data_IF_673094390462
#
_entry.id   IF_673094390462
#
_cell.length_a   1.000
_cell.length_b   1.000
_cell.length_c   1.000
_cell.angle_alpha   90.00
_cell.angle_beta   90.00
_cell.angle_gamma   90.00
#
_symmetry.space_group_name_H-M   'P 1'
#
loop_
_entity.id
_entity.type
_entity.pdbx_description
1 polymer ?
#
# COMPACT_ATOMS: atom_id res chain seq x y z
N UNK A 1 26.33 19.07 -29.36
CA UNK A 1 26.63 17.26 -28.75
C UNK A 1 25.45 17.18 -27.04
N UNK A 2 24.88 17.42 -26.82
CA UNK A 2 23.77 17.36 -25.63
C UNK A 2 23.75 16.08 -25.18
N UNK A 3 24.40 15.31 -24.20
CA UNK A 3 24.03 13.44 -23.96
C UNK A 3 23.12 13.89 -23.24
N UNK A 4 22.10 12.62 -24.35
CA UNK A 4 20.63 12.27 -23.76
C UNK A 4 21.07 11.20 -22.65
N UNK A 5 20.83 12.17 -21.28
CA UNK A 5 20.36 11.05 -20.20
C UNK A 5 19.60 10.34 -19.98
N UNK A 6 19.65 8.78 -20.64
CA UNK A 6 18.64 8.05 -20.63
C UNK A 6 18.56 7.21 -18.65
N UNK A 7 17.99 7.89 -17.93
CA UNK A 7 17.61 7.12 -17.24
C UNK A 7 16.44 5.84 -17.17
N UNK A 8 17.09 4.53 -17.41
CA UNK A 8 16.25 3.59 -17.56
C UNK A 8 15.77 3.36 -15.96
N UNK A 9 14.43 3.36 -15.65
CA UNK A 9 13.88 2.70 -14.44
C UNK A 9 14.19 1.17 -14.41
N UNK A 10 15.21 0.63 -13.55
CA UNK A 10 15.49 -1.17 -13.64
C UNK A 10 14.54 -1.83 -12.73
N UNK A 11 13.34 -1.27 -12.64
CA UNK A 11 12.73 -1.85 -11.45
C UNK A 11 13.07 -2.09 -10.14
N UNK A 12 14.72 -2.26 -9.75
CA UNK A 12 15.05 -2.78 -8.61
C UNK A 12 15.19 -2.03 -7.33
N UNK A 13 14.47 -1.13 -7.40
CA UNK A 13 13.93 -0.16 -5.97
C UNK A 13 12.27 -0.83 -5.82
N UNK A 14 11.76 -1.20 -6.54
CA UNK A 14 10.23 -1.44 -6.14
C UNK A 14 10.30 -2.59 -6.19
N UNK A 15 11.34 -3.60 -6.12
CA UNK A 15 11.24 -5.33 -5.78
C UNK A 15 10.36 -5.52 -4.60
N UNK A 16 8.96 -5.49 -4.23
CA UNK A 16 8.54 -6.19 -3.17
C UNK A 16 9.06 -6.72 -2.25
N UNK A 17 9.81 -7.65 -2.69
CA UNK A 17 10.62 -8.83 -1.89
C UNK A 17 11.83 -8.43 -1.20
N UNK A 18 12.72 -7.62 -1.45
CA UNK A 18 13.63 -6.32 -1.54
C UNK A 18 13.36 -5.39 -1.14
N UNK A 19 12.81 -4.34 -0.45
CA UNK A 19 12.64 -3.43 -0.62
C UNK A 19 13.90 -3.13 0.67
N UNK A 20 14.82 -2.41 -0.56
CA UNK A 20 15.88 -0.95 -0.41
C UNK A 20 14.69 0.27 0.73
N UNK A 21 15.59 0.45 1.30
CA UNK A 21 15.50 1.42 2.32
C UNK A 21 16.20 2.52 2.19
N UNK A 22 16.05 3.15 0.70
CA UNK A 22 16.48 4.07 0.24
C UNK A 22 15.95 5.48 0.29
N UNK A 23 16.13 6.63 1.29
CA UNK A 23 15.61 8.11 0.83
C UNK A 23 15.29 8.47 -0.47
N UNK A 24 14.06 9.14 -0.50
CA UNK A 24 13.97 9.45 -2.03
C UNK A 24 15.18 10.61 -2.30
N UNK A 25 15.07 11.20 -0.93
CA UNK A 25 15.74 13.08 -1.34
C UNK A 25 16.48 12.80 0.40
N UNK A 26 17.74 13.40 0.46
CA UNK A 26 18.64 13.76 1.53
C UNK A 26 18.13 14.19 2.58
N UNK A 27 18.23 13.41 3.72
CA UNK A 27 17.60 13.81 5.15
C UNK A 27 18.49 14.96 6.09
N UNK A 28 18.67 16.30 5.36
CA UNK A 28 18.83 16.99 6.77
C UNK A 28 17.46 17.64 7.29
N UNK A 29 17.95 18.07 8.42
CA UNK A 29 17.11 18.46 9.28
C UNK A 29 15.93 19.90 9.01
N UNK A 30 16.89 20.85 8.24
CA UNK A 30 16.95 21.91 7.58
C UNK A 30 15.74 22.01 6.63
N UNK A 31 16.15 20.79 5.69
CA UNK A 31 15.21 20.37 4.28
C UNK A 31 13.94 19.84 4.26
N UNK A 32 13.75 19.14 5.68
CA UNK A 32 12.67 17.86 5.18
C UNK A 32 11.54 18.53 5.38
N UNK A 33 10.60 19.77 5.89
CA UNK A 33 10.06 20.48 5.46
C UNK A 33 9.42 20.73 4.12
N UNK A 34 10.51 21.46 3.57
CA UNK A 34 10.59 21.59 2.33
C UNK A 34 10.48 20.56 1.14
N UNK A 35 11.27 19.43 1.85
CA UNK A 35 11.09 18.42 1.26
C UNK A 35 9.59 17.27 1.19
N UNK A 36 9.26 17.88 2.38
CA UNK A 36 7.82 17.08 2.61
C UNK A 36 6.39 18.23 1.63
N UNK A 37 6.83 19.76 1.35
CA UNK A 37 6.21 20.58 0.87
C UNK A 37 6.17 19.29 -0.99
N UNK A 38 7.50 19.38 -1.37
CA UNK A 38 7.58 19.03 -2.80
C UNK A 38 6.77 17.47 -2.82
N UNK A 39 6.48 16.84 -1.92
CA UNK A 39 6.48 15.19 -1.81
C UNK A 39 4.85 15.63 -1.89
N UNK A 40 4.11 16.71 -1.38
CA UNK A 40 2.77 16.95 -0.98
C UNK A 40 2.35 17.05 -2.68
N UNK A 41 3.06 18.51 -3.24
CA UNK A 41 2.92 18.81 -4.32
C UNK A 41 2.95 17.77 -5.40
N UNK A 42 3.58 16.94 -5.49
CA UNK A 42 3.83 16.20 -6.66
C UNK A 42 2.97 14.72 -6.14
N UNK A 43 2.61 14.27 -5.21
CA UNK A 43 1.54 13.73 -4.73
C UNK A 43 0.21 13.87 -5.35
N UNK A 44 0.10 15.50 -5.38
CA UNK A 44 -1.35 16.32 -5.93
C UNK A 44 -1.36 15.63 -7.19
N UNK A 45 -0.25 16.23 -8.09
CA UNK A 45 0.25 15.69 -9.70
C UNK A 45 -0.77 14.62 -9.78
N UNK A 46 0.26 13.74 -9.16
CA UNK A 46 -0.09 11.86 -9.56
C UNK A 46 -1.39 11.75 -9.40
N UNK A 47 -2.45 12.59 -8.06
CA UNK A 47 -3.36 12.09 -8.21
C UNK A 47 -4.37 12.32 -9.37
N UNK A 48 -4.14 14.01 -9.78
CA UNK A 48 -4.67 14.13 -10.94
C UNK A 48 -4.96 13.41 -12.39
N UNK A 49 -3.74 12.82 -12.22
CA UNK A 49 -3.15 12.22 -13.60
C UNK A 49 -3.94 10.75 -13.28
N UNK A 50 -4.55 10.08 -12.21
CA UNK A 50 -4.79 8.39 -11.82
C UNK A 50 -3.61 8.03 -11.48
N UNK A 51 -3.07 8.19 -11.01
CA UNK A 51 -1.74 7.74 -10.75
C UNK A 51 -1.38 7.06 -9.07
N UNK A 52 -2.33 6.73 -8.29
CA UNK A 52 -2.87 6.28 -7.16
C UNK A 52 -2.04 5.86 -6.25
N UNK A 53 -1.18 4.50 -7.11
CA UNK A 53 0.32 3.52 -6.84
C UNK A 53 1.08 4.06 -6.60
N UNK A 54 1.56 5.21 -7.47
CA UNK A 54 2.92 5.86 -7.77
C UNK A 54 2.28 7.45 -6.40
N UNK A 55 1.15 7.63 -6.20
CA UNK A 55 0.79 8.30 -5.20
C UNK A 55 0.94 8.00 -4.03
N UNK A 56 0.93 6.90 -3.60
CA UNK A 56 0.64 6.17 -2.19
C UNK A 56 2.02 6.03 -1.99
N UNK A 57 3.06 5.39 -2.87
CA UNK A 57 4.38 5.31 -2.79
C UNK A 57 5.33 6.91 -2.33
N UNK A 58 4.77 7.58 -3.00
CA UNK A 58 5.54 9.37 -2.67
C UNK A 58 5.09 9.29 -1.66
N UNK A 59 4.24 9.07 -0.54
CA UNK A 59 3.27 9.82 0.77
C UNK A 59 4.32 9.02 0.91
N UNK A 60 4.79 7.59 1.50
CA UNK A 60 5.34 6.80 2.20
C UNK A 60 6.55 7.56 2.99
N UNK A 61 6.79 8.79 2.69
CA UNK A 61 8.33 9.58 2.63
C UNK A 61 8.14 10.65 3.50
N UNK A 62 6.93 10.67 3.35
CA UNK A 62 6.74 12.02 4.34
C UNK A 62 6.44 12.06 6.05
N UNK A 63 7.19 12.81 6.19
CA UNK A 63 7.84 13.18 7.78
C UNK A 63 6.56 12.98 9.03
N UNK A 64 5.07 13.30 8.72
CA UNK A 64 4.09 13.28 9.34
C UNK A 64 3.02 12.59 9.18
N UNK A 65 3.03 11.82 7.82
CA UNK A 65 2.22 11.15 7.50
C UNK A 65 2.21 9.51 8.22
N UNK A 66 2.97 9.28 9.53
CA UNK A 66 2.85 8.26 10.26
C UNK A 66 1.99 8.25 10.89
N UNK A 67 1.07 9.11 11.79
CA UNK A 67 0.13 9.27 12.34
C UNK A 67 -1.14 9.88 12.40
N UNK A 68 -1.62 9.68 11.12
CA UNK A 68 -3.19 9.53 10.69
C UNK A 68 -3.60 9.01 9.29
N UNK A 69 -4.12 7.72 9.13
CA UNK A 69 -4.90 7.67 7.89
C UNK A 69 -5.92 8.72 7.83
N UNK A 70 -5.30 10.03 7.29
CA UNK A 70 -6.31 11.16 7.32
C UNK A 70 -5.07 12.14 6.05
N UNK A 71 -6.05 13.36 5.99
CA UNK A 71 -5.84 14.13 4.46
C UNK A 71 -4.43 14.84 4.88
N UNK A 72 -3.23 14.80 3.99
CA UNK A 72 -2.27 15.64 4.15
C UNK A 72 -1.99 17.13 4.34
N UNK A 73 -3.25 17.34 3.89
CA UNK A 73 -3.34 18.61 4.24
C UNK A 73 -4.29 19.36 5.22
N UNK A 74 -4.15 18.85 5.87
CA UNK A 74 -4.64 19.37 7.92
C UNK A 74 -6.33 19.67 7.99
N UNK A 75 -7.02 18.91 6.68
CA UNK A 75 -8.24 18.80 6.95
C UNK A 75 -9.02 18.26 8.14
N UNK A 76 -9.55 18.58 8.67
CA UNK A 76 -10.38 17.70 10.30
C UNK A 76 -11.55 16.45 9.34
N UNK A 77 -10.94 15.74 8.88
CA UNK A 77 -11.67 14.18 8.23
C UNK A 77 -11.03 13.81 10.17
N UNK A 78 -12.19 13.27 10.43
CA UNK A 78 -11.74 11.66 11.28
C UNK A 78 -11.75 10.88 10.49
N UNK A 79 -9.92 10.37 11.17
CA UNK A 79 -9.40 9.46 10.67
C UNK A 79 -10.01 8.34 10.57
N UNK A 80 -9.71 7.51 9.61
CA UNK A 80 -10.15 6.21 9.14
C UNK A 80 -9.25 5.35 9.78
N UNK A 81 -9.66 4.75 10.79
CA UNK A 81 -9.34 3.73 11.44
C UNK A 81 -8.77 2.45 11.19
N UNK A 82 -7.58 2.01 10.63
CA UNK A 82 -7.73 0.26 9.88
C UNK A 82 -6.60 -0.19 11.27
N UNK A 83 -7.25 -1.23 11.88
CA UNK A 83 -7.35 -2.21 12.97
C UNK A 83 -6.67 -3.48 12.21
N UNK A 84 -5.29 -3.88 12.58
CA UNK A 84 -4.85 -4.99 12.61
C UNK A 84 -5.87 -6.11 13.47
N UNK A 85 -6.00 -7.39 12.44
CA UNK A 85 -7.17 -8.32 12.89
C UNK A 85 -6.26 -9.81 12.94
N UNK A 86 -6.47 -10.37 14.29
CA UNK A 86 -5.87 -11.95 14.13
C UNK A 86 -7.01 -13.13 12.85
N UNK A 87 -6.49 -13.13 12.01
CA UNK A 87 -7.10 -14.13 10.99
C UNK A 87 -7.83 -15.76 11.64
N UNK A 88 -7.25 -16.13 13.01
CA UNK A 88 -8.02 -17.12 13.14
C UNK A 88 -8.67 -17.18 14.62
N UNK A 89 -8.41 -16.37 15.52
CA UNK A 89 -9.67 -15.71 16.42
C UNK A 89 -10.12 -14.39 16.44
N UNK A 90 -9.96 -13.49 15.34
CA UNK A 90 -10.63 -11.90 15.54
C UNK A 90 -10.13 -10.99 16.49
N UNK A 91 -9.12 -11.38 17.10
CA UNK A 91 -8.39 -9.98 18.05
C UNK A 91 -8.15 -9.12 17.42
N UNK A 92 -8.43 -8.26 18.28
CA UNK A 92 -7.22 -6.65 17.26
C UNK A 92 -5.76 -6.98 17.79
N UNK A 93 -4.81 -6.70 16.73
CA UNK A 93 -3.15 -6.78 17.09
C UNK A 93 -2.96 -5.33 16.87
N UNK A 94 -2.16 -5.69 18.43
CA UNK A 94 -1.10 -4.08 18.12
C UNK A 94 -0.24 -4.23 17.18
N UNK A 95 0.16 -3.35 16.45
CA UNK A 95 1.42 -3.22 15.36
C UNK A 95 3.06 -3.74 15.76
N UNK A 96 2.96 -5.12 15.42
CA UNK A 96 4.56 -5.31 15.41
C UNK A 96 4.31 -5.99 16.65
N UNK A 97 3.16 -6.50 17.24
CA UNK A 97 3.32 -7.89 18.29
C UNK A 97 2.30 -8.94 17.73
N UNK A 98 2.83 -10.05 18.60
CA UNK A 98 2.06 -11.51 17.70
C UNK A 98 0.34 -11.51 18.85
N UNK A 99 -0.33 -11.73 17.85
CA UNK A 99 -1.65 -12.36 19.01
C UNK A 99 -1.30 -12.50 20.31
N UNK A 100 -2.28 -11.69 21.48
CA UNK A 100 -1.90 -12.32 23.06
C UNK A 100 -2.80 -13.17 23.04
N UNK A 101 -3.80 -13.36 22.25
CA UNK A 101 -5.04 -14.36 22.45
C UNK A 101 -4.91 -15.93 22.32
N UNK A 102 -4.42 -16.09 21.07
CA UNK A 102 -4.14 -17.53 20.58
C UNK A 102 -2.80 -17.71 20.38
N UNK A 103 -1.74 -16.87 21.20
CA UNK A 103 -0.35 -16.85 20.66
C UNK A 103 0.36 -17.58 19.23
N UNK A 104 -0.52 -17.50 18.33
CA UNK A 104 -0.76 -17.96 16.96
C UNK A 104 0.96 -16.86 16.71
N UNK A 105 1.86 -17.03 15.50
CA UNK A 105 2.62 -16.24 15.24
C UNK A 105 1.61 -15.54 13.81
N UNK A 106 0.74 -14.90 14.08
CA UNK A 106 0.26 -13.79 13.09
C UNK A 106 1.51 -13.05 13.18
N UNK A 107 1.60 -13.60 11.74
CA UNK A 107 3.62 -12.49 11.19
C UNK A 107 3.32 -11.06 11.55
N UNK A 108 4.13 -10.24 11.61
CA UNK A 108 4.17 -8.66 11.50
C UNK A 108 3.86 -8.32 10.05
N UNK A 109 2.56 -7.45 9.82
CA UNK A 109 1.99 -7.32 8.34
C UNK A 109 1.00 -8.51 8.00
N UNK A 110 0.59 -8.00 6.72
CA UNK A 110 -0.32 -8.58 6.13
C UNK A 110 0.47 -9.66 5.32
N UNK A 111 -0.09 -10.81 5.37
CA UNK A 111 0.51 -12.53 4.63
C UNK A 111 -0.42 -12.14 3.23
N UNK A 112 0.37 -11.92 2.29
CA UNK A 112 0.15 -11.80 0.63
C UNK A 112 -0.98 -13.49 0.68
N UNK A 113 -1.97 -13.60 0.50
CA UNK A 113 -3.38 -14.63 0.07
C UNK A 113 -2.20 -15.55 -1.10
N UNK A 114 -1.52 -14.68 -2.10
CA UNK A 114 -1.46 -15.53 -3.28
C UNK A 114 0.25 -16.27 -3.10
N UNK A 115 1.45 -15.34 -2.78
CA UNK A 115 2.29 -15.81 -2.62
C UNK A 115 2.82 -16.14 -0.99
N UNK A 116 2.07 -16.03 -0.40
CA UNK A 116 2.33 -16.78 1.28
C UNK A 116 3.59 -15.52 1.68
N UNK A 117 3.70 -14.66 1.23
CA UNK A 117 5.00 -13.42 1.80
C UNK A 117 4.29 -12.72 2.63
N UNK A 118 4.74 -12.23 3.39
CA UNK A 118 4.81 -11.19 4.65
C UNK A 118 4.52 -9.41 3.33
N UNK A 119 4.03 -8.73 3.18
CA UNK A 119 3.46 -7.95 2.21
C UNK A 119 4.38 -6.53 3.19
N UNK A 120 5.16 -6.02 2.36
CA UNK A 120 6.35 -4.91 3.13
C UNK A 120 6.00 -3.72 2.20
N UNK A 121 5.47 -3.80 0.74
CA UNK A 121 5.25 -2.22 -0.32
C UNK A 121 4.04 -2.33 0.05
N UNK A 122 3.12 -1.84 -1.15
CA UNK A 122 1.94 -1.70 -1.44
C UNK A 122 0.84 -2.78 -1.28
N UNK A 123 -0.25 -2.47 -1.15
CA UNK A 123 -0.92 -3.79 -0.72
C UNK A 123 -2.40 -3.58 -0.64
N UNK A 124 -3.56 -4.31 -0.89
CA UNK A 124 -4.93 -4.27 -1.57
C UNK A 124 -5.62 -4.98 -0.49
N UNK A 125 -6.62 -4.83 -0.17
CA UNK A 125 -7.22 -5.91 0.89
C UNK A 125 -8.70 -5.37 0.36
N UNK A 126 -9.83 -6.74 1.03
CA UNK A 126 -11.37 -6.41 0.74
C UNK A 126 -11.61 -5.91 2.29
N UNK A 127 -11.79 -4.91 2.32
CA UNK A 127 -12.80 -4.45 3.65
C UNK A 127 -13.80 -5.26 3.83
N UNK A 128 -14.67 -6.20 3.27
CA UNK A 128 -16.02 -6.70 3.68
C UNK A 128 -15.07 -8.67 3.93
N UNK A 129 -13.93 -9.48 3.63
CA UNK A 129 -13.56 -10.32 3.98
C UNK A 129 -11.97 -10.26 4.74
N UNK A 130 -11.79 -9.13 4.59
CA UNK A 130 -10.08 -8.63 5.55
C UNK A 130 -9.18 -9.08 4.87
N UNK A 131 -8.93 -9.91 3.55
CA UNK A 131 -8.27 -10.91 2.89
C UNK A 131 -7.37 -9.51 2.09
N UNK A 132 -6.10 -10.21 1.59
CA UNK A 132 -5.66 -9.14 0.72
C UNK A 132 -4.28 -9.76 0.62
N UNK A 133 -3.19 -8.76 0.08
CA UNK A 133 -1.66 -9.30 -0.55
C UNK A 133 -1.30 -8.27 -0.84
N UNK A 134 -0.03 -8.00 -1.87
CA UNK A 134 0.45 -7.75 -2.93
C UNK A 134 -0.27 -6.99 -4.10
N UNK A 135 -0.10 -5.80 -3.85
CA UNK A 135 -1.13 -4.87 -4.86
C UNK A 135 -1.39 -5.74 -6.15
N UNK A 136 -0.32 -5.93 -6.73
CA UNK A 136 0.11 -6.70 -8.21
C UNK A 136 -0.29 -7.75 -8.57
N UNK A 137 -0.31 -9.04 -6.97
CA UNK A 137 -0.70 -10.29 -7.39
C UNK A 137 -2.27 -10.20 -7.33
N UNK A 138 -2.78 -9.29 -6.35
CA UNK A 138 -4.24 -9.55 -5.63
C UNK A 138 -5.10 -9.14 -7.58
N UNK A 139 -3.94 -7.74 -8.09
CA UNK A 139 -4.84 -7.17 -9.31
C UNK A 139 -4.87 -8.17 -10.40
N UNK A 140 -3.70 -8.86 -10.83
CA UNK A 140 -3.58 -10.34 -11.46
C UNK A 140 -4.69 -11.63 -11.43
N UNK A 141 -4.83 -11.54 -9.95
CA UNK A 141 -5.90 -12.40 -9.85
C UNK A 141 -7.50 -12.26 -10.20
N UNK A 142 -7.82 -10.77 -10.05
CA UNK A 142 -8.79 -10.59 -10.71
C UNK A 142 -9.03 -10.01 -11.96
N UNK A 143 -7.77 -9.75 -12.18
CA UNK A 143 -7.88 -9.58 -14.26
C UNK A 143 -7.71 -10.78 -14.75
N UNK A 144 -7.26 -12.24 -14.42
CA UNK A 144 -7.75 -13.30 -14.63
C UNK A 144 -9.12 -14.08 -14.85
N UNK A 145 -10.12 -12.81 -14.40
CA UNK A 145 -11.28 -13.46 -14.24
C UNK A 145 -12.80 -13.80 -13.17
N UNK A 146 -11.32 -14.15 -12.31
CA UNK A 146 -11.89 -14.91 -11.29
C UNK A 146 -12.66 -13.57 -9.92
N UNK A 147 -13.75 -13.94 -9.42
CA UNK A 147 -14.82 -12.56 -9.10
C UNK A 147 -14.45 -13.02 -7.13
N UNK A 148 -13.99 -14.72 -7.08
CA UNK A 148 -14.15 -14.89 -5.84
C UNK A 148 -12.64 -14.05 -4.78
N UNK A 149 -12.00 -14.45 -3.72
CA UNK A 149 -11.14 -13.82 -2.94
C UNK A 149 -10.50 -15.53 -2.93
N UNK A 150 -9.03 -15.30 -3.49
CA UNK A 150 -7.83 -15.98 -3.55
C UNK A 150 -7.54 -17.21 -2.52
N UNK A 151 -8.22 -16.59 -1.34
CA UNK A 151 -7.91 -17.44 0.08
C UNK A 151 -9.43 -18.54 0.19
N UNK A 152 -10.08 -18.44 -1.19
CA UNK A 152 -11.46 -19.38 -0.91
C UNK A 152 -12.74 -19.18 0.12
N UNK A 153 -12.52 -18.16 0.77
CA UNK A 153 -13.60 -17.69 1.62
C UNK A 153 -15.11 -17.49 1.06
N UNK A 154 -15.36 -17.55 0.04
CA UNK A 154 -16.37 -17.22 -0.90
C UNK A 154 -16.32 -15.83 -1.31
N UNK A 155 -15.85 -15.01 -0.51
CA UNK A 155 -16.40 -13.95 -0.63
C UNK A 155 -15.74 -12.92 -1.92
N UNK A 156 -17.10 -12.36 -3.04
CA UNK A 156 -17.02 -11.88 -3.95
C UNK A 156 -16.16 -10.44 -3.87
N UNK A 157 -14.85 -10.47 -4.17
CA UNK A 157 -14.23 -9.75 -3.70
C UNK A 157 -14.08 -8.43 -4.19
N UNK A 158 -14.56 -8.95 -5.50
CA UNK A 158 -14.49 -7.95 -6.73
C UNK A 158 -15.65 -6.87 -6.63
N UNK A 159 -16.89 -7.49 -6.63
CA UNK A 159 -18.13 -6.89 -5.67
C UNK A 159 -18.26 -5.98 -4.72
N UNK A 160 -17.57 -6.58 -3.63
CA UNK A 160 -17.82 -6.47 -2.04
C UNK A 160 -16.30 -5.17 -1.61
N UNK A 161 -15.52 -5.69 -2.19
CA UNK A 161 -14.22 -5.16 -1.97
C UNK A 161 -13.74 -3.50 -2.09
N UNK A 162 -14.50 -3.20 -3.07
CA UNK A 162 -13.99 -1.32 -3.51
C UNK A 162 -12.30 -1.44 -3.78
N UNK A 163 -12.97 -1.64 -5.63
CA UNK A 163 -11.75 -0.56 -6.35
C UNK A 163 -10.44 -1.57 -6.89
N UNK A 164 -10.82 -3.12 -7.25
CA UNK A 164 -10.13 -3.92 -7.48
C UNK A 164 -10.02 -3.59 -9.33
N UNK A 165 -10.75 -3.48 -9.80
CA UNK A 165 -10.45 -2.71 -11.18
C UNK A 165 -9.57 -1.71 -11.04
N UNK A 166 -8.53 -1.78 -11.46
CA UNK A 166 -7.53 -0.98 -11.91
C UNK A 166 -8.02 -0.44 -13.45
N UNK A 167 -8.08 0.84 -13.29
CA UNK A 167 -8.78 1.66 -14.84
C UNK A 167 -7.70 1.24 -16.01
N UNK A 168 -7.84 -0.19 -16.88
CA UNK A 168 -7.78 0.12 -17.80
C UNK A 168 -8.98 -0.01 -18.93
N UNK A 169 -8.65 0.46 -19.93
CA UNK A 169 -9.40 0.58 -20.78
C UNK A 169 -10.50 1.87 -20.91
N UNK A 170 -10.13 3.24 -21.53
CA UNK A 170 -10.74 3.18 -22.91
C UNK A 170 -10.38 4.53 -23.01
N UNK A 171 -9.47 5.06 -24.44
CA UNK A 171 -9.08 6.53 -25.64
C UNK A 171 -7.60 7.06 -24.91
#
# INVERSE_FOLDING_TARGET
NSDIIITTNFDEFDDERKPLAIRLLDINRETSALYDQFRLAYSGLLYHWGLYEARAEVLKFMSFVKTTVGSPLGEMMQPLEIGVYCYRCGAQIKPNTKCGNCKHLSGIGIKCSICHQIVKGLTTFCISCRHGGHTLHIREWFASGYEECPTGCGCPCVAKGGGFFGVDEEN
#
